data_IF_119315103341
#
_entry.id   IF_119315103341
#
_cell.length_a   1.000
_cell.length_b   1.000
_cell.length_c   1.000
_cell.angle_alpha   90.00
_cell.angle_beta   90.00
_cell.angle_gamma   90.00
#
_symmetry.space_group_name_H-M   'P 1'
#
loop_
_entity.id
_entity.type
_entity.pdbx_description
1 polymer ?
#
# COMPACT_ATOMS: atom_id res chain seq x y z
N UNK A 1 1.77 11.10 -10.54
CA UNK A 1 2.21 10.85 -9.33
C UNK A 1 2.23 9.34 -9.20
N UNK A 2 3.39 8.75 -8.92
CA UNK A 2 3.30 7.34 -8.55
C UNK A 2 2.59 7.12 -6.75
N UNK A 3 2.00 6.08 -6.64
CA UNK A 3 1.57 5.78 -5.09
C UNK A 3 2.72 4.54 -5.09
N UNK A 4 3.30 4.36 -4.72
CA UNK A 4 4.26 3.07 -4.68
C UNK A 4 4.29 2.33 -3.45
N UNK A 5 3.34 1.03 -3.53
CA UNK A 5 3.01 -0.23 -2.62
C UNK A 5 4.37 -1.74 -2.79
N UNK A 6 4.39 -1.40 -4.16
CA UNK A 6 5.03 -2.43 -4.93
C UNK A 6 6.40 -2.52 -4.84
N UNK A 7 6.88 -1.78 -5.27
CA UNK A 7 8.36 -2.21 -5.49
C UNK A 7 9.14 -2.92 -6.59
N UNK A 8 10.08 -3.26 -6.52
CA UNK A 8 10.96 -4.06 -7.78
C UNK A 8 10.44 -3.64 -9.32
N UNK A 9 10.81 -4.34 -9.66
CA UNK A 9 10.25 -3.96 -11.53
C UNK A 9 9.30 -3.50 -12.01
N UNK A 10 8.21 -3.34 -11.07
CA UNK A 10 7.21 -2.21 -11.16
C UNK A 10 7.44 -1.12 -10.93
N UNK A 11 8.09 -0.88 -10.28
CA UNK A 11 8.63 0.45 -9.80
C UNK A 11 9.42 0.77 -10.50
N UNK A 12 10.42 0.06 -11.00
CA UNK A 12 11.26 0.16 -12.00
C UNK A 12 10.74 0.87 -13.79
N UNK A 13 9.55 0.32 -13.49
CA UNK A 13 9.27 -0.02 -15.12
C UNK A 13 8.25 1.62 -15.27
N UNK A 14 7.38 1.80 -14.00
CA UNK A 14 6.29 2.86 -13.85
C UNK A 14 7.86 4.47 -13.92
N UNK A 15 8.98 4.24 -13.01
CA UNK A 15 9.47 5.34 -12.60
C UNK A 15 10.17 5.81 -14.43
N UNK A 16 10.31 4.45 -15.17
CA UNK A 16 11.01 4.74 -16.50
C UNK A 16 10.20 5.52 -17.71
N UNK A 17 8.56 5.46 -17.11
CA UNK A 17 7.24 6.24 -17.82
C UNK A 17 7.18 7.37 -17.30
N UNK A 18 7.37 7.96 -15.97
CA UNK A 18 7.25 8.72 -15.43
C UNK A 18 7.44 10.05 -16.19
N UNK A 19 6.69 11.24 -16.33
CA UNK A 19 6.91 12.47 -16.69
C UNK A 19 7.79 13.42 -15.77
N UNK A 20 8.88 14.65 -16.70
CA UNK A 20 8.80 15.39 -15.80
C UNK A 20 8.39 16.01 -14.61
N UNK A 21 9.10 15.99 -13.55
CA UNK A 21 8.43 16.81 -12.10
C UNK A 21 7.72 16.01 -11.73
N UNK A 22 7.56 14.51 -11.88
CA UNK A 22 6.64 13.78 -11.00
C UNK A 22 7.23 13.51 -9.65
N UNK A 23 6.11 13.18 -8.51
CA UNK A 23 6.17 12.64 -7.40
C UNK A 23 5.83 11.42 -7.39
N UNK A 24 6.88 10.39 -6.14
CA UNK A 24 6.80 9.10 -6.12
C UNK A 24 6.47 9.21 -4.23
N UNK A 25 5.23 8.78 -3.83
CA UNK A 25 5.03 8.39 -2.80
C UNK A 25 5.27 7.04 -2.54
N UNK A 26 6.58 6.85 -1.71
CA UNK A 26 7.19 5.87 -1.36
C UNK A 26 6.09 5.29 0.10
N UNK A 27 4.89 4.44 0.05
CA UNK A 27 4.51 4.01 1.22
C UNK A 27 4.71 2.37 1.67
N UNK A 28 5.13 1.81 0.35
CA UNK A 28 5.79 0.38 0.96
C UNK A 28 5.74 0.06 -0.47
N UNK A 29 6.92 -1.54 -0.24
CA UNK A 29 7.43 -2.05 -1.06
C UNK A 29 6.95 -3.42 -0.54
N UNK A 30 6.16 -4.29 -0.95
CA UNK A 30 5.81 -5.68 -0.74
C UNK A 30 6.44 -6.28 -1.36
N UNK A 31 7.01 -6.28 -2.69
CA UNK A 31 8.43 -7.14 -3.21
C UNK A 31 9.02 -7.74 -3.16
N UNK A 32 9.87 -6.95 -1.96
CA UNK A 32 10.74 -6.60 -1.11
C UNK A 32 10.83 -7.06 0.12
N UNK A 33 9.43 -7.10 0.81
CA UNK A 33 10.08 -7.46 2.35
C UNK A 33 10.42 -8.99 2.56
N UNK A 34 10.23 -9.78 1.54
CA UNK A 34 10.58 -11.21 1.97
C UNK A 34 12.10 -11.13 1.73
N UNK A 35 13.08 -10.11 1.42
CA UNK A 35 14.43 -9.57 1.14
C UNK A 35 14.96 -9.12 2.53
N UNK A 36 16.55 -10.20 2.29
CA UNK A 36 17.72 -8.99 3.19
C UNK A 36 17.94 -7.61 2.00
N UNK A 37 17.33 -6.92 2.06
CA UNK A 37 17.57 -5.40 1.73
C UNK A 37 17.27 -4.11 2.30
N UNK A 38 18.14 -3.48 1.96
CA UNK A 38 18.09 -1.65 3.07
C UNK A 38 16.67 -1.48 2.91
N UNK A 39 16.04 -0.52 3.65
CA UNK A 39 14.48 0.24 3.37
C UNK A 39 14.95 1.79 3.21
N UNK A 40 15.00 2.71 2.21
CA UNK A 40 13.79 2.11 1.23
C UNK A 40 15.23 1.41 0.37
N UNK A 41 14.55 -0.02 -0.26
CA UNK A 41 15.68 -0.92 -1.49
C UNK A 41 16.22 0.56 -2.52
N UNK A 42 17.28 0.79 -2.83
CA UNK A 42 17.78 1.49 -3.90
C UNK A 42 17.36 1.50 -5.31
N UNK A 43 17.63 2.25 -6.06
CA UNK A 43 16.79 2.11 -7.31
C UNK A 43 17.88 1.51 -8.23
N UNK A 44 17.89 0.31 -9.49
CA UNK A 44 19.09 0.77 -10.60
C UNK A 44 19.33 1.59 -10.77
N UNK A 45 20.64 1.54 -10.92
CA UNK A 45 21.32 3.10 -11.19
C UNK A 45 20.90 3.52 -12.57
N UNK A 46 20.23 2.79 -13.78
CA UNK A 46 19.50 3.33 -14.94
C UNK A 46 18.26 4.06 -14.08
N UNK A 47 17.75 3.65 -13.73
CA UNK A 47 16.07 4.04 -13.09
C UNK A 47 16.59 5.23 -11.98
N UNK A 48 17.81 5.27 -11.36
CA UNK A 48 17.72 6.41 -10.67
C UNK A 48 18.36 7.84 -11.06
N UNK A 49 18.98 7.15 -12.77
CA UNK A 49 19.65 8.37 -13.59
C UNK A 49 18.21 9.02 -14.49
N UNK A 50 17.31 8.23 -14.58
CA UNK A 50 16.09 8.84 -15.19
C UNK A 50 15.14 9.58 -13.97
N UNK A 51 15.27 9.06 -12.85
CA UNK A 51 14.47 9.77 -11.70
C UNK A 51 15.29 11.08 -11.49
N UNK A 52 16.81 10.95 -11.60
CA UNK A 52 17.40 12.55 -11.69
C UNK A 52 17.56 13.25 -12.92
N UNK A 53 17.78 12.80 -13.97
CA UNK A 53 16.88 13.46 -15.22
C UNK A 53 15.64 14.31 -15.28
N UNK A 54 14.57 13.62 -14.75
CA UNK A 54 13.62 13.65 -14.67
C UNK A 54 12.95 15.04 -13.55
N UNK A 55 13.44 15.06 -12.58
CA UNK A 55 13.59 15.51 -11.31
C UNK A 55 12.32 15.15 -10.73
N UNK A 56 12.44 13.63 -10.94
CA UNK A 56 11.12 12.97 -10.07
C UNK A 56 11.83 12.69 -8.66
N UNK A 57 10.86 13.37 -7.62
CA UNK A 57 10.67 13.07 -6.42
C UNK A 57 10.14 12.08 -5.80
N UNK A 58 11.24 11.27 -4.74
CA UNK A 58 10.54 9.96 -3.69
C UNK A 58 10.81 10.41 -2.52
N UNK A 59 9.70 10.26 -2.02
CA UNK A 59 9.37 10.47 -0.61
C UNK A 59 8.86 9.54 0.09
N UNK A 60 9.23 9.01 1.41
CA UNK A 60 8.29 8.08 2.44
C UNK A 60 7.66 8.91 3.01
N UNK A 61 6.06 8.29 2.45
CA UNK A 61 4.74 8.07 3.67
C UNK A 61 5.13 6.97 4.50
N UNK A 62 4.58 7.84 6.13
CA UNK A 62 4.45 7.00 6.98
C UNK A 62 3.32 7.45 7.27
N UNK A 63 2.10 6.40 7.34
CA UNK A 63 0.84 7.25 7.94
C UNK A 63 0.89 7.82 9.62
N UNK A 64 1.66 7.22 10.13
CA UNK A 64 1.92 7.46 11.97
C UNK A 64 2.58 9.11 11.66
N UNK A 65 2.94 9.59 10.80
CA UNK A 65 3.99 10.85 10.65
C UNK A 65 2.18 12.18 10.70
N UNK A 66 1.21 11.54 10.50
CA UNK A 66 -0.21 12.13 10.01
C UNK A 66 -1.22 12.25 10.83
N UNK A 67 -0.82 12.02 12.09
CA UNK A 67 -1.58 11.81 13.54
C UNK A 67 -3.26 12.81 13.69
N UNK A 68 -1.73 14.30 13.26
CA UNK A 68 -3.20 14.84 13.41
C UNK A 68 -4.30 15.15 12.54
N UNK A 69 -4.46 14.21 11.11
CA UNK A 69 -5.23 14.04 10.33
C UNK A 69 -5.94 12.61 10.68
N UNK A 70 -5.85 11.90 11.17
CA UNK A 70 -6.51 10.56 11.37
C UNK A 70 -8.30 10.59 11.66
N UNK A 71 -8.41 12.16 12.43
CA UNK A 71 -10.00 12.01 12.91
C UNK A 71 -10.76 12.25 12.08
N UNK A 72 -10.15 13.65 11.10
CA UNK A 72 -10.98 13.82 9.90
C UNK A 72 -10.73 13.28 8.58
N UNK A 73 -10.08 12.66 8.01
CA UNK A 73 -9.77 11.19 7.56
C UNK A 73 -10.45 10.10 8.02
N UNK A 74 -10.82 9.97 8.83
CA UNK A 74 -12.16 8.68 9.49
C UNK A 74 -13.60 9.47 9.45
N UNK A 75 -13.40 10.46 9.67
CA UNK A 75 -14.99 11.10 9.29
C UNK A 75 -15.37 11.44 7.88
N UNK A 76 -14.30 12.18 6.67
CA UNK A 76 -14.85 12.15 5.55
C UNK A 76 -14.73 10.48 4.73
N UNK A 77 -13.53 9.48 5.22
CA UNK A 77 -14.00 7.86 4.57
C UNK A 77 -15.03 7.13 4.92
N UNK A 78 -15.55 7.89 6.13
CA UNK A 78 -16.81 7.18 6.48
C UNK A 78 -17.58 7.61 5.73
N UNK A 79 -17.59 9.30 5.96
CA UNK A 79 -18.88 9.84 4.83
C UNK A 79 -19.22 9.31 3.54
N UNK A 80 -18.11 9.61 2.63
CA UNK A 80 -17.98 8.32 1.66
C UNK A 80 -18.41 7.22 1.54
N UNK A 81 -18.45 6.43 2.40
CA UNK A 81 -18.59 5.47 2.65
C UNK A 81 -20.22 5.27 2.26
N UNK A 82 -20.60 5.77 3.59
CA UNK A 82 -22.44 6.06 3.54
C UNK A 82 -22.86 6.33 2.13
N UNK A 83 -22.23 7.58 1.98
CA UNK A 83 -22.37 7.97 0.15
C UNK A 83 -22.88 6.96 -0.87
N UNK A 84 -22.04 5.86 -0.83
CA UNK A 84 -21.83 4.86 -1.96
C UNK A 84 -21.09 5.21 -2.85
N UNK A 85 -19.74 6.40 -1.98
CA UNK A 85 -18.96 7.04 -3.21
C UNK A 85 -17.48 6.52 -3.29
N UNK A 86 -17.48 5.34 -1.75
CA UNK A 86 -16.57 4.66 -1.55
C UNK A 86 -16.78 3.47 -1.56
N UNK A 87 -16.71 2.07 -2.53
CA UNK A 87 -16.74 1.04 -2.43
C UNK A 87 -15.58 -0.13 -1.26
N UNK A 88 -16.11 -0.63 -0.82
CA UNK A 88 -14.89 -1.50 0.04
C UNK A 88 -14.98 -3.29 -0.37
N UNK A 89 -14.00 -3.16 -0.61
CA UNK A 89 -14.13 -5.02 -1.02
C UNK A 89 -13.41 -5.41 -0.16
N UNK A 90 -13.47 -6.91 0.53
CA UNK A 90 -13.16 -7.79 1.56
C UNK A 90 -12.71 -9.25 0.91
N UNK A 91 -11.55 -9.79 1.50
CA UNK A 91 -11.07 -10.92 1.77
C UNK A 91 -11.64 -11.65 2.95
N UNK A 92 -12.75 -11.89 3.67
CA UNK A 92 -12.84 -12.73 4.85
C UNK A 92 -12.59 -13.84 5.22
N UNK A 93 -11.73 -14.75 6.29
CA UNK A 93 -11.62 -15.82 6.94
C UNK A 93 -12.18 -15.68 8.14
N UNK A 94 -12.73 -17.28 8.34
CA UNK A 94 -13.31 -17.00 10.08
C UNK A 94 -12.21 -18.19 10.58
N UNK A 95 -12.18 -17.48 12.08
CA UNK A 95 -11.56 -18.01 13.51
C UNK A 95 -9.76 -17.94 13.13
N UNK A 96 -9.58 -17.90 14.28
CA UNK A 96 -7.98 -17.61 14.90
C UNK A 96 -7.37 -17.83 14.08
N UNK A 97 -7.23 -19.38 14.33
CA UNK A 97 -6.71 -20.41 13.86
C UNK A 97 -5.95 -20.65 12.33
N UNK A 98 -7.04 -19.84 11.06
CA UNK A 98 -6.90 -19.35 10.07
C UNK A 98 -5.56 -18.27 9.56
N UNK A 99 -5.44 -17.57 10.64
CA UNK A 99 -4.49 -15.96 10.25
C UNK A 99 -3.53 -16.03 9.69
N UNK A 100 -2.88 -17.28 10.29
CA UNK A 100 -1.56 -17.42 9.24
C UNK A 100 -1.84 -18.01 7.71
N UNK A 101 -2.55 -18.70 7.28
CA UNK A 101 -2.91 -18.92 6.21
C UNK A 101 -3.10 -17.60 5.25
N UNK A 102 -4.31 -16.77 5.87
CA UNK A 102 -4.92 -15.57 5.71
C UNK A 102 -3.89 -14.42 5.30
N UNK A 103 -2.79 -14.53 6.27
CA UNK A 103 -0.99 -13.83 5.96
C UNK A 103 -0.68 -14.50 4.94
N UNK A 104 -0.47 -15.62 4.94
CA UNK A 104 0.24 -16.00 3.79
C UNK A 104 -0.68 -15.67 2.29
N UNK A 105 -1.97 -16.15 2.21
CA UNK A 105 -2.96 -15.51 0.90
C UNK A 105 -2.55 -14.37 0.90
N UNK A 106 -2.58 -13.28 1.35
CA UNK A 106 -2.56 -12.35 0.97
C UNK A 106 -1.19 -11.46 0.84
N UNK A 107 -0.04 -12.41 1.19
CA UNK A 107 1.74 -12.08 0.55
C UNK A 107 2.04 -12.60 -0.84
N UNK A 108 0.66 -13.47 -0.89
CA UNK A 108 0.92 -14.22 -2.50
C UNK A 108 -0.12 -13.73 -3.12
N UNK A 109 -1.11 -12.98 -2.67
CA UNK A 109 -1.84 -12.04 -3.52
C UNK A 109 -3.17 -12.72 -4.06
N UNK A 110 -3.72 -14.05 -2.86
CA UNK A 110 -4.62 -14.29 -3.04
C UNK A 110 -6.15 -13.56 -2.80
N UNK A 111 -6.09 -12.70 -2.17
CA UNK A 111 -7.01 -11.53 -1.51
C UNK A 111 -7.22 -10.69 -2.49
N UNK A 112 -8.52 -10.53 -2.62
CA UNK A 112 -9.13 -8.74 -2.96
C UNK A 112 -9.50 -8.19 -2.31
N UNK A 113 -9.41 -6.87 -2.39
CA UNK A 113 -9.60 -5.52 -1.46
C UNK A 113 -8.81 -6.15 0.41
N UNK A 114 -9.35 -5.71 0.94
CA UNK A 114 -8.87 -6.25 2.56
C UNK A 114 -8.94 -7.91 3.24
N UNK A 115 -7.97 -8.01 3.36
CA UNK A 115 -7.86 -9.32 4.03
C UNK A 115 -8.11 -9.13 5.55
N UNK A 116 -9.21 -9.45 5.98
CA UNK A 116 -9.71 -9.85 7.48
C UNK A 116 -10.36 -11.15 8.10
N UNK A 117 -10.10 -11.36 8.87
CA UNK A 117 -10.09 -12.85 10.02
C UNK A 117 -10.72 -12.54 10.77
N UNK A 118 -12.38 -12.83 10.39
CA UNK A 118 -13.35 -12.81 11.68
C UNK A 118 -13.17 -13.57 12.72
N UNK A 119 -12.61 -13.08 14.04
CA UNK A 119 -12.70 -14.07 15.35
C UNK A 119 -14.20 -14.28 15.61
N UNK A 120 -15.13 -13.83 15.99
CA UNK A 120 -16.69 -13.81 16.53
C UNK A 120 -17.23 -13.15 15.65
N UNK A 121 -18.96 -13.32 15.47
CA UNK A 121 -19.50 -12.60 14.83
C UNK A 121 -20.10 -11.51 16.32
N UNK A 122 -20.10 -10.45 15.55
CA UNK A 122 -21.06 -9.49 16.48
C UNK A 122 -22.84 -9.51 16.94
N UNK A 123 -22.42 -10.60 18.05
CA UNK A 123 -23.70 -10.93 18.63
C UNK A 123 -24.51 -9.48 18.83
N UNK A 124 -24.96 -9.10 18.17
CA UNK A 124 -26.57 -7.76 18.47
C UNK A 124 -27.07 -8.65 19.97
N UNK A 125 -26.65 -7.66 20.59
CA UNK A 125 -27.50 -7.84 21.88
C UNK A 125 -28.79 -6.43 22.36
#
# INVERSE_FOLDING_TARGET
VYFDNVGGDISDTVISQMNQSSHIILCGQISQYNKDVPYPPPLPPAVEAIRKERNITRERFLVLNYKDKFESGILQLSQWFKEGKLKIKETMINGLENMGAAFQSMMTGGNTGKQIVCISEETSL
#
